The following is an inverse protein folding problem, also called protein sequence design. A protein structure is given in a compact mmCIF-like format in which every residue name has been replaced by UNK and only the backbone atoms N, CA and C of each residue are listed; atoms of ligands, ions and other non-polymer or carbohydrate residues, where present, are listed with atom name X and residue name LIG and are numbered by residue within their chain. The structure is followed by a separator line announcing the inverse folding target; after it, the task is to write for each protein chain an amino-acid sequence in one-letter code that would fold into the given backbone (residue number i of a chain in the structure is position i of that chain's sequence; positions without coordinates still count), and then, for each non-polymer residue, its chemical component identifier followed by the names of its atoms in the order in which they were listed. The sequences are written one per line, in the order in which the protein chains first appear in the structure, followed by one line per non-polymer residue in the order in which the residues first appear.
data_IF_284428810193
#
_entry.id   IF_284428810193
#
_cell.length_a   1.000
_cell.length_b   1.000
_cell.length_c   1.000
_cell.angle_alpha   90.00
_cell.angle_beta   90.00
_cell.angle_gamma   90.00
#
_symmetry.space_group_name_H-M   'P 1'
#
loop_
_entity.id
_entity.type
_entity.pdbx_description
1 polymer ?
#
# COMPACT_ATOMS: atom_id res chain seq x y z
N UNK A 1 -10.20 -7.33 -2.54
CA UNK A 1 -10.74 -6.16 -3.46
C UNK A 1 -10.31 -5.13 -3.82
N UNK A 2 -9.90 -3.64 -2.55
CA UNK A 2 -9.54 -3.05 -2.56
C UNK A 2 -7.72 -2.93 -3.19
N UNK A 3 -7.32 -4.31 -2.67
CA UNK A 3 -5.35 -4.67 -3.20
C UNK A 3 -5.72 -4.85 -4.73
N UNK A 4 -6.89 -5.37 -4.89
CA UNK A 4 -7.05 -5.73 -6.36
C UNK A 4 -6.80 -4.31 -7.23
N UNK A 5 -7.68 -3.94 -6.74
CA UNK A 5 -8.05 -2.04 -7.23
C UNK A 5 -6.82 -1.57 -7.48
N UNK A 6 -6.01 -1.98 -6.49
CA UNK A 6 -4.11 -1.13 -6.87
C UNK A 6 -3.55 -1.88 -7.56
N UNK A 7 -3.53 -3.18 -7.54
CA UNK A 7 -2.93 -3.88 -8.93
C UNK A 7 -3.31 -3.64 -9.86
N UNK A 8 -5.02 -3.67 -10.28
CA UNK A 8 -4.96 -3.06 -11.63
C UNK A 8 -4.92 -1.56 -12.07
N UNK A 9 -4.88 -0.99 -11.12
CA UNK A 9 -4.34 0.42 -11.55
C UNK A 9 -3.39 0.88 -11.84
N UNK A 10 -2.37 0.02 -11.13
CA UNK A 10 -0.73 -0.35 -11.46
C UNK A 10 -0.28 -0.65 -12.79
N UNK A 11 -1.65 -1.84 -13.53
CA UNK A 11 -1.19 -2.39 -14.45
C UNK A 11 -2.03 -1.35 -15.79
N UNK A 12 -2.95 -0.81 -15.43
CA UNK A 12 -3.76 -0.53 -16.41
C UNK A 12 -2.91 1.43 -16.89
N UNK A 13 -2.39 1.85 -15.86
CA UNK A 13 -1.46 3.21 -15.99
C UNK A 13 -0.27 2.54 -16.41
N UNK A 14 0.58 1.47 -16.35
CA UNK A 14 1.80 0.96 -16.89
C UNK A 14 3.45 1.99 -15.48
N UNK A 15 2.28 1.85 -14.57
CA UNK A 15 3.02 2.57 -13.02
C UNK A 15 4.66 1.70 -12.70
N UNK A 16 4.45 0.41 -12.78
CA UNK A 16 5.74 -0.49 -12.68
C UNK A 16 6.17 -0.37 -11.34
N UNK A 17 4.92 -0.94 -10.35
CA UNK A 17 5.15 -0.96 -9.20
C UNK A 17 5.08 -2.63 -9.14
N UNK A 18 6.06 -3.75 -8.42
CA UNK A 18 6.21 -4.64 -8.65
C UNK A 18 4.87 -4.98 -7.45
N UNK A 19 3.71 -5.48 -7.96
CA UNK A 19 2.92 -5.68 -7.28
C UNK A 19 2.55 -7.00 -6.59
N UNK A 20 1.61 -7.33 -5.54
CA UNK A 20 1.80 -8.52 -4.85
C UNK A 20 0.43 -8.22 -3.51
N UNK A 21 -0.25 -9.17 -3.47
CA UNK A 21 -0.94 -9.15 -2.59
C UNK A 21 -0.92 -10.00 -1.42
N UNK A 22 -1.00 -9.53 -0.01
CA UNK A 22 -0.84 -10.33 0.84
C UNK A 22 -1.69 -10.45 1.79
N UNK A 23 -2.03 -11.64 2.56
CA UNK A 23 -3.48 -11.61 4.04
C UNK A 23 -3.15 -11.63 5.12
N UNK A 24 -3.19 -10.82 5.63
CA UNK A 24 -2.54 -11.28 7.16
C UNK A 24 -3.73 -11.56 8.45
N UNK A 25 -3.43 -12.58 9.41
CA UNK A 25 -4.46 -13.15 10.15
C UNK A 25 -5.20 -11.94 10.84
N UNK A 26 -4.85 -10.85 11.04
CA UNK A 26 -5.86 -9.72 11.55
C UNK A 26 -4.79 -8.08 11.24
N UNK A 27 -5.81 -7.27 11.16
CA UNK A 27 -5.41 -5.54 11.00
C UNK A 27 -4.63 -5.69 11.89
N UNK A 28 -3.09 -5.27 12.11
CA UNK A 28 -2.18 -4.69 12.90
C UNK A 28 -1.63 -3.63 13.10
N UNK A 29 -2.06 -2.44 11.83
CA UNK A 29 -1.58 -1.63 11.26
C UNK A 29 -2.83 -0.25 11.78
N UNK A 30 -2.28 0.80 10.86
CA UNK A 30 -2.95 2.00 10.81
C UNK A 30 -4.27 1.30 9.91
N UNK A 31 -4.72 0.75 8.76
CA UNK A 31 -5.17 -0.09 8.63
C UNK A 31 -6.58 -1.10 9.56
N UNK A 32 -6.20 -1.12 10.57
CA UNK A 32 -6.88 -1.91 11.70
C UNK A 32 -7.40 -0.54 12.57
N UNK A 33 -6.98 0.47 12.31
CA UNK A 33 -8.05 1.45 13.46
C UNK A 33 -9.13 1.62 12.45
N UNK A 34 -8.89 1.49 11.04
CA UNK A 34 -10.07 2.05 10.17
C UNK A 34 -11.43 0.47 10.26
N UNK A 35 -10.92 -0.55 10.96
CA UNK A 35 -11.75 -1.69 10.55
C UNK A 35 -12.08 -1.53 11.77
N UNK A 36 -11.49 -1.33 12.84
CA UNK A 36 -12.31 -1.28 14.20
C UNK A 36 -12.96 0.36 14.34
N UNK A 37 -13.57 1.28 14.08
CA UNK A 37 -13.71 2.46 13.96
C UNK A 37 -14.74 1.86 13.29
N UNK A 38 -15.23 0.43 12.27
CA UNK A 38 -16.24 0.22 11.51
C UNK A 38 -16.46 0.29 10.12
N UNK A 39 -15.36 0.22 9.65
CA UNK A 39 -15.36 0.28 8.02
C UNK A 39 -15.02 -1.08 7.36
N UNK A 40 -15.80 -1.50 6.81
CA UNK A 40 -16.02 -2.84 6.25
C UNK A 40 -14.75 -3.37 5.67
N UNK A 41 -14.01 -2.78 5.18
CA UNK A 41 -12.55 -3.27 4.67
C UNK A 41 -11.47 -2.00 4.75
N UNK A 42 -10.46 -2.00 5.04
CA UNK A 42 -8.95 -1.18 4.62
C UNK A 42 -7.98 -1.95 4.26
N UNK A 43 -7.23 -1.28 3.33
CA UNK A 43 -5.75 -1.71 2.90
C UNK A 43 -4.48 -0.96 3.12
N UNK A 44 -3.11 -1.23 3.28
CA UNK A 44 -2.21 -0.84 3.57
C UNK A 44 -1.18 -1.10 2.48
N UNK A 45 -0.52 -0.14 2.34
CA UNK A 45 0.74 -0.56 1.06
C UNK A 45 1.92 -0.93 1.89
N UNK A 46 2.70 -1.45 1.81
CA UNK A 46 3.86 -2.20 2.46
C UNK A 46 4.95 -2.22 1.76
N UNK A 47 6.12 -2.04 1.95
CA UNK A 47 7.29 -2.00 0.99
C UNK A 47 7.96 -3.86 0.50
N UNK A 48 7.65 -4.33 2.01
CA UNK A 48 7.38 -5.83 1.65
C UNK A 48 6.97 -6.29 2.52
N UNK A 49 6.55 -7.84 2.12
CA UNK A 49 5.77 -8.74 2.90
C UNK A 49 6.73 -10.29 2.68
N UNK A 50 6.88 -10.85 4.18
CA UNK A 50 6.98 -10.23 5.41
C UNK A 50 8.23 -9.08 5.55
N UNK A 51 8.16 -8.22 6.30
CA UNK A 51 8.96 -7.67 6.79
C UNK A 51 9.95 -7.80 6.70
N UNK A 52 11.24 -7.39 5.46
CA UNK A 52 12.21 -7.91 5.04
C UNK A 52 13.57 -6.61 5.34
N UNK A 53 12.93 -5.69 6.02
CA UNK A 53 13.90 -4.29 6.16
C UNK A 53 14.43 -4.45 6.84
N UNK A 54 16.02 -4.67 7.30
CA UNK A 54 16.90 -4.86 8.75
C UNK A 54 16.52 -3.99 9.37
N UNK A 55 16.13 -2.73 8.95
CA UNK A 55 16.21 -1.53 9.26
C UNK A 55 15.12 -0.64 10.48
N UNK A 56 14.21 -1.62 9.58
CA UNK A 56 12.94 -1.48 10.35
C UNK A 56 12.61 -1.27 11.79
N UNK A 57 12.00 -0.10 11.79
CA UNK A 57 12.15 0.36 13.65
C UNK A 57 13.07 0.43 14.18
N UNK A 58 14.50 0.31 13.74
CA UNK A 58 15.99 0.76 14.36
C UNK A 58 16.30 1.69 13.68
N UNK A 59 17.68 2.33 14.43
CA UNK A 59 18.41 3.03 14.35
C UNK A 59 18.79 4.13 12.61
N UNK A 60 18.94 2.11 12.38
CA UNK A 60 19.50 2.57 10.42
C UNK A 60 18.40 2.99 9.66
N UNK A 61 16.74 2.99 10.16
CA UNK A 61 16.03 3.37 9.42
C UNK A 61 15.86 5.00 9.41
N UNK A 62 16.64 5.24 7.99
CA UNK A 62 16.78 7.12 7.75
C UNK A 62 16.67 7.01 6.32
N UNK A 63 16.18 8.48 6.10
CA UNK A 63 15.25 8.98 5.38
C UNK A 63 16.42 8.77 3.64
N UNK A 64 17.89 8.90 3.92
CA UNK A 64 18.82 8.34 2.58
C UNK A 64 18.45 6.67 2.04
N UNK A 65 17.62 6.28 2.84
CA UNK A 65 17.88 4.19 2.94
C UNK A 65 16.16 4.51 1.75
N UNK A 66 15.42 5.72 1.80
CA UNK A 66 13.84 5.23 1.22
C UNK A 66 14.30 5.34 -0.35
N UNK A 67 13.50 4.13 -0.64
CA UNK A 67 13.83 4.64 -2.18
C UNK A 67 12.26 5.60 -2.88
N UNK A 68 12.98 6.71 -2.88
CA UNK A 68 12.08 7.86 -3.47
C UNK A 68 11.01 7.43 -5.14
N UNK A 69 11.60 7.27 -5.79
CA UNK A 69 11.12 6.71 -7.22
C UNK A 69 9.99 6.08 -7.00
N UNK A 70 9.87 5.03 -5.93
CA UNK A 70 9.32 3.96 -5.67
C UNK A 70 7.98 4.52 -4.94
N UNK A 71 8.44 5.32 -3.99
CA UNK A 71 7.84 5.99 -3.09
C UNK A 71 6.84 6.53 -4.13
N UNK A 72 7.42 7.02 -4.66
CA UNK A 72 6.73 8.45 -6.15
C UNK A 72 5.64 7.23 -7.00
N UNK A 73 5.73 6.06 -6.86
CA UNK A 73 5.29 5.22 -7.67
C UNK A 73 4.11 4.87 -6.62
N UNK A 74 4.32 4.61 -5.76
CA UNK A 74 2.50 4.27 -4.98
C UNK A 74 2.25 5.37 -4.97
N UNK A 75 2.48 6.81 -4.36
CA UNK A 75 1.54 7.82 -4.72
C UNK A 75 0.54 7.94 -6.04
N UNK A 76 1.14 7.55 -6.94
CA UNK A 76 0.56 7.29 -8.42
C UNK A 76 -0.46 6.26 -7.93
N UNK A 77 -0.19 5.13 -7.96
CA UNK A 77 -1.60 4.21 -7.86
C UNK A 77 -2.09 4.79 -6.85
N UNK A 78 -1.61 4.61 -5.47
CA UNK A 78 -3.29 5.45 -4.70
C UNK A 78 -4.30 6.58 -5.15
N UNK A 79 -3.54 7.81 -5.88
CA UNK A 79 -4.31 8.39 -6.54
C UNK A 79 -5.29 7.55 -7.37
N UNK A 80 -4.59 7.11 -8.21
CA UNK A 80 -5.37 6.15 -9.74
C UNK A 80 -6.52 5.60 -8.73
N UNK A 81 -6.14 4.84 -8.12
CA UNK A 81 -7.53 3.87 -7.27
C UNK A 81 -8.04 4.65 -6.48
N UNK A 82 -8.32 5.91 -5.68
CA UNK A 82 -8.94 6.83 -5.12
C UNK A 82 -9.57 7.48 -6.23
N UNK A 83 -8.89 7.99 -7.23
CA UNK A 83 -9.55 8.18 -8.07
C UNK A 83 -10.91 7.75 -8.99
N UNK A 84 -10.52 6.02 -9.23
CA UNK A 84 -11.17 5.26 -9.96
C UNK A 84 -12.44 4.92 -8.74
N UNK A 85 -12.18 4.64 -7.41
CA UNK A 85 -13.32 4.48 -6.73
C UNK A 85 -14.50 6.10 -6.49
N UNK A 86 -14.06 6.45 -6.87
CA UNK A 86 -14.71 8.28 -6.73
C UNK A 86 -15.61 8.41 -8.04
N UNK A 87 -14.98 7.96 -9.23
CA UNK A 87 -15.91 8.33 -10.30
C UNK A 87 -16.57 6.46 -10.66
N UNK A 88 -16.48 6.07 -9.70
CA UNK A 88 -17.32 4.68 -9.48
C UNK A 88 -18.65 4.78 -8.73
N UNK A 89 -18.90 5.74 -8.42
CA UNK A 89 -19.71 6.37 -7.40
C UNK A 89 -21.09 6.70 -7.97
#
# INVERSE_FOLDING_TARGET
RLAQLMGAVNDRFGIGLAHRIAKRPGPGDDDGSFVKAGYPASVINIGSWPYADPNYHGEGDIPERTDIPNAAKTVKATIAAVMTLDQGR
#
